data_IF_368354218135
#
_entry.id   IF_368354218135
#
_cell.length_a   1.000
_cell.length_b   1.000
_cell.length_c   1.000
_cell.angle_alpha   90.00
_cell.angle_beta   90.00
_cell.angle_gamma   90.00
#
_symmetry.space_group_name_H-M   'P 1'
#
loop_
_entity.id
_entity.type
_entity.pdbx_description
1 polymer ?
#
# COMPACT_ATOMS: atom_id res chain seq x y z
N UNK A 1 -14.05 -10.45 10.78
CA UNK A 1 -13.93 -10.64 8.51
C UNK A 1 -12.28 -11.16 8.82
N UNK A 2 -12.09 -12.11 7.81
CA UNK A 2 -10.49 -12.38 7.78
C UNK A 2 -9.73 -11.45 7.20
N UNK A 3 -8.73 -10.66 7.43
CA UNK A 3 -7.82 -9.83 7.24
C UNK A 3 -6.34 -9.79 7.05
N UNK A 4 -5.36 -8.88 7.16
CA UNK A 4 -4.24 -8.92 7.32
C UNK A 4 -3.81 -8.75 8.25
N UNK A 5 -4.30 -8.15 9.10
CA UNK A 5 -4.57 -7.25 10.57
C UNK A 5 -3.56 -8.43 11.43
N UNK A 6 -2.50 -7.85 11.90
CA UNK A 6 -1.11 -8.67 12.64
C UNK A 6 0.01 -9.31 11.74
N UNK A 7 -0.11 -9.42 10.22
CA UNK A 7 0.47 -10.31 10.00
C UNK A 7 2.18 -9.81 10.29
N UNK A 8 3.01 -11.19 10.00
CA UNK A 8 4.52 -10.71 10.51
C UNK A 8 5.29 -10.61 9.19
N UNK A 9 6.36 -10.32 9.46
CA UNK A 9 7.63 -9.72 8.42
C UNK A 9 8.52 -10.62 8.59
N UNK A 10 8.71 -11.22 9.71
CA UNK A 10 9.65 -11.83 9.94
C UNK A 10 8.80 -13.19 10.83
N UNK A 11 8.75 -14.40 9.74
CA UNK A 11 8.12 -15.74 10.44
C UNK A 11 8.95 -16.46 11.48
N UNK A 12 7.96 -16.77 12.73
CA UNK A 12 8.90 -17.23 13.55
C UNK A 12 8.51 -19.00 13.87
N UNK A 13 7.79 -19.61 12.47
CA UNK A 13 7.68 -21.06 12.68
C UNK A 13 7.70 -21.09 10.92
N UNK A 14 7.85 -22.45 10.61
CA UNK A 14 8.58 -23.27 9.23
C UNK A 14 7.27 -23.32 8.78
N UNK A 15 7.49 -23.70 7.29
CA UNK A 15 6.16 -23.94 6.37
C UNK A 15 5.25 -25.24 7.18
N UNK A 16 4.07 -24.82 6.91
CA UNK A 16 2.79 -25.82 7.39
C UNK A 16 2.21 -26.64 6.04
N UNK A 17 1.29 -27.73 6.13
CA UNK A 17 0.48 -28.26 4.96
C UNK A 17 -0.71 -28.02 5.07
N UNK A 18 -1.46 -27.55 3.43
CA UNK A 18 -3.13 -28.07 3.78
C UNK A 18 -3.50 -28.91 2.89
N UNK A 19 -4.35 -29.69 2.81
CA UNK A 19 -4.70 -30.66 2.20
C UNK A 19 -6.25 -30.62 2.29
N UNK A 20 -6.90 -31.37 1.65
CA UNK A 20 -8.55 -31.62 1.34
C UNK A 20 -8.42 -33.25 1.78
N UNK A 21 -9.38 -33.35 2.68
CA UNK A 21 -9.29 -34.98 3.24
C UNK A 21 -10.34 -35.80 2.72
N UNK A 22 -11.33 -34.99 1.54
CA UNK A 22 -12.03 -35.49 1.15
C UNK A 22 -13.90 -34.66 1.65
N UNK A 23 -13.91 -34.21 2.34
CA UNK A 23 -14.95 -32.99 3.09
C UNK A 23 -14.78 -31.81 3.31
N UNK A 24 -12.89 -31.66 3.73
CA UNK A 24 -12.94 -30.22 4.63
C UNK A 24 -10.99 -30.18 4.66
N UNK A 25 -10.98 -28.88 4.29
CA UNK A 25 -9.38 -28.46 4.44
C UNK A 25 -8.89 -29.27 6.08
N UNK A 26 -7.64 -29.40 5.63
CA UNK A 26 -6.94 -29.74 7.16
C UNK A 26 -5.33 -29.07 7.29
N UNK A 27 -5.11 -27.98 7.77
CA UNK A 27 -4.09 -27.46 8.07
C UNK A 27 -3.66 -27.65 9.15
N UNK A 28 -1.68 -28.28 9.06
CA UNK A 28 -1.01 -28.66 10.54
C UNK A 28 -1.90 -29.93 11.35
N UNK A 29 -3.02 -30.43 10.91
CA UNK A 29 -3.25 -31.44 11.40
C UNK A 29 -4.75 -31.07 12.25
N UNK A 30 -5.44 -29.66 12.20
CA UNK A 30 -6.38 -29.47 12.45
C UNK A 30 -7.49 -29.12 10.93
N UNK A 31 -8.81 -29.45 11.58
CA UNK A 31 -9.90 -29.34 10.22
C UNK A 31 -10.45 -27.72 10.25
N UNK A 32 -11.12 -27.64 9.23
CA UNK A 32 -11.71 -26.16 8.94
C UNK A 32 -12.88 -26.68 8.26
N UNK A 33 -13.87 -27.13 8.92
CA UNK A 33 -15.38 -27.74 7.69
C UNK A 33 -15.95 -26.44 7.31
N UNK A 34 -16.29 -24.85 8.79
CA UNK A 34 -16.78 -24.22 8.54
C UNK A 34 -15.82 -22.86 8.06
N UNK A 35 -14.74 -22.91 7.30
CA UNK A 35 -14.00 -22.24 7.18
C UNK A 35 -12.74 -21.48 8.34
N UNK A 36 -12.12 -20.43 8.70
CA UNK A 36 -11.11 -20.29 9.16
C UNK A 36 -11.81 -18.73 10.19
N UNK A 37 -11.78 -19.09 11.57
CA UNK A 37 -11.65 -17.77 12.32
C UNK A 37 -10.58 -16.79 12.23
N UNK A 38 -11.16 -15.71 12.98
CA UNK A 38 -9.91 -14.39 13.59
C UNK A 38 -8.70 -15.03 14.12
N UNK A 39 -9.29 -15.91 15.28
CA UNK A 39 -8.62 -17.00 16.37
C UNK A 39 -7.77 -18.07 15.65
N UNK A 40 -8.21 -18.53 14.64
CA UNK A 40 -7.64 -19.67 13.62
C UNK A 40 -6.47 -18.79 12.97
N UNK A 41 -6.96 -17.97 12.30
CA UNK A 41 -5.37 -16.92 11.38
C UNK A 41 -4.43 -16.67 12.49
N UNK A 42 -4.77 -16.32 13.33
CA UNK A 42 -3.37 -15.88 14.74
C UNK A 42 -2.81 -17.23 15.06
N UNK A 43 -3.46 -18.01 15.06
CA UNK A 43 -2.16 -19.42 15.59
C UNK A 43 -1.41 -19.67 13.96
N UNK A 44 -1.67 -19.04 12.61
CA UNK A 44 -1.36 -19.04 12.04
C UNK A 44 0.03 -17.95 11.53
N UNK A 45 0.00 -17.12 12.14
CA UNK A 45 0.99 -15.67 11.33
C UNK A 45 2.28 -16.08 11.62
N UNK A 46 2.45 -17.05 12.72
CA UNK A 46 4.04 -17.43 12.86
C UNK A 46 4.78 -18.00 11.70
N UNK A 47 3.96 -18.96 10.42
CA UNK A 47 3.97 -19.51 9.68
C UNK A 47 4.79 -18.78 8.46
N UNK A 48 6.24 -19.47 8.02
CA UNK A 48 6.66 -19.21 7.04
C UNK A 48 5.77 -18.75 5.64
N UNK A 49 4.78 -19.95 5.46
CA UNK A 49 3.92 -20.28 4.66
C UNK A 49 3.19 -21.63 4.63
N UNK A 50 2.22 -21.55 3.86
CA UNK A 50 1.59 -23.17 3.65
C UNK A 50 1.58 -23.70 2.47
N UNK A 51 2.10 -24.63 2.62
CA UNK A 51 1.91 -25.29 1.02
C UNK A 51 0.84 -25.71 0.60
N UNK A 52 -0.11 -25.98 -0.37
CA UNK A 52 -0.80 -26.73 -0.48
C UNK A 52 -1.00 -28.06 -1.50
N UNK A 53 -1.47 -28.84 -0.88
CA UNK A 53 -1.59 -30.78 -1.64
C UNK A 53 -3.34 -30.39 -2.34
N UNK A 54 -3.16 -30.30 -3.45
CA UNK A 54 -4.33 -29.72 -4.31
C UNK A 54 -5.46 -31.26 -4.35
N UNK A 55 -6.32 -31.82 -4.28
CA UNK A 55 -7.16 -33.03 -4.97
C UNK A 55 -7.01 -32.85 -6.12
N UNK A 56 -7.89 -34.30 -6.30
CA UNK A 56 -7.76 -34.48 -7.88
C UNK A 56 -8.88 -33.81 -8.72
N UNK A 57 -10.18 -33.52 -7.73
CA UNK A 57 -11.05 -33.14 -8.03
C UNK A 57 -11.63 -31.76 -7.19
N UNK A 58 -12.33 -30.83 -7.91
CA UNK A 58 -12.62 -29.50 -6.84
C UNK A 58 -13.13 -30.24 -5.97
N UNK A 59 -12.13 -28.98 -4.97
CA UNK A 59 -12.80 -28.76 -3.87
C UNK A 59 -13.53 -27.17 -3.53
N UNK A 60 -14.21 -27.16 -2.59
CA UNK A 60 -14.34 -24.97 -2.04
C UNK A 60 -13.32 -24.47 -1.91
N UNK A 61 -13.53 -23.57 -2.12
CA UNK A 61 -11.84 -22.36 -1.92
C UNK A 61 -11.76 -21.67 -0.83
N UNK A 62 -13.08 -21.58 0.45
CA UNK A 62 -13.58 -20.40 1.16
C UNK A 62 -11.73 -20.21 2.13
N UNK A 63 -11.38 -21.40 2.85
CA UNK A 63 -10.28 -21.12 3.12
C UNK A 63 -9.45 -21.44 2.70
N UNK A 64 -8.83 -21.40 1.29
CA UNK A 64 -8.13 -20.97 0.48
C UNK A 64 -7.57 -19.56 0.90
N UNK A 65 -8.70 -19.03 0.04
CA UNK A 65 -9.20 -17.72 0.01
C UNK A 65 -9.03 -16.40 1.69
N UNK A 66 -9.39 -17.26 2.65
CA UNK A 66 -9.61 -17.05 3.89
C UNK A 66 -7.52 -16.85 3.89
N UNK A 67 -7.03 -17.70 3.92
CA UNK A 67 -5.37 -17.52 4.39
C UNK A 67 -5.07 -16.16 3.72
N UNK A 68 -5.46 -16.44 2.15
CA UNK A 68 -4.71 -15.35 1.72
C UNK A 68 -4.93 -13.96 1.93
N UNK A 69 -6.44 -13.63 1.92
CA UNK A 69 -6.91 -12.29 2.64
C UNK A 69 -6.26 -12.48 3.80
N UNK A 70 -5.75 -13.51 4.97
CA UNK A 70 -5.08 -13.06 5.87
C UNK A 70 -3.63 -12.81 5.99
N UNK A 71 -2.81 -12.99 4.88
CA UNK A 71 -1.94 -12.61 4.38
C UNK A 71 -1.00 -13.51 4.92
N UNK A 72 -1.28 -14.90 4.96
CA UNK A 72 -0.65 -16.59 4.75
C UNK A 72 -0.10 -16.27 3.97
N UNK A 73 1.12 -16.60 3.51
CA UNK A 73 1.71 -16.60 1.96
C UNK A 73 1.20 -18.22 1.54
N UNK A 74 0.92 -18.70 0.85
CA UNK A 74 0.46 -20.04 0.08
C UNK A 74 1.06 -20.07 -1.35
N UNK A 75 1.61 -21.51 -1.34
CA UNK A 75 2.32 -22.29 -2.43
C UNK A 75 1.79 -23.55 -2.76
N UNK A 76 2.38 -23.98 -4.03
CA UNK A 76 2.22 -25.39 -4.59
C UNK A 76 2.97 -26.20 -5.46
N UNK A 77 3.59 -27.31 -5.46
CA UNK A 77 4.38 -27.52 -6.24
C UNK A 77 3.65 -27.78 -7.89
N UNK A 78 2.58 -28.10 -8.06
CA UNK A 78 1.83 -27.67 -9.05
C UNK A 78 0.29 -27.30 -8.60
N UNK A 79 -0.93 -26.80 -9.58
CA UNK A 79 -1.75 -26.44 -9.32
C UNK A 79 -3.09 -26.98 -10.27
N UNK A 80 -4.29 -27.71 -9.95
CA UNK A 80 -4.81 -28.19 -10.94
C UNK A 80 -5.77 -27.64 -11.81
N UNK A 81 -6.00 -27.66 -12.82
CA UNK A 81 -6.78 -27.31 -14.01
C UNK A 81 -8.45 -26.61 -13.74
N UNK A 82 -8.34 -27.30 -12.81
CA UNK A 82 -9.91 -26.44 -12.38
C UNK A 82 -9.99 -25.29 -11.45
N UNK A 83 -8.71 -24.42 -10.63
CA UNK A 83 -8.45 -23.51 -10.20
C UNK A 83 -9.16 -22.07 -10.97
N UNK A 84 -9.44 -21.23 -10.63
CA UNK A 84 -9.17 -19.93 -11.06
C UNK A 84 -7.91 -19.78 -11.21
N UNK A 85 -7.43 -18.95 -12.62
CA UNK A 85 -6.42 -18.89 -13.30
C UNK A 85 -5.55 -17.57 -12.79
N UNK A 86 -5.58 -16.94 -12.27
CA UNK A 86 -5.08 -15.91 -11.28
C UNK A 86 -4.60 -16.42 -9.77
N UNK A 87 -5.63 -17.47 -9.07
CA UNK A 87 -5.24 -18.16 -8.06
C UNK A 87 -3.74 -19.26 -8.62
N UNK A 88 -4.29 -19.80 -9.41
CA UNK A 88 -3.74 -20.84 -10.37
C UNK A 88 -1.94 -20.61 -10.45
N UNK A 89 -1.71 -19.68 -10.84
CA UNK A 89 -0.61 -18.77 -11.32
C UNK A 89 0.37 -18.01 -9.73
N UNK A 90 -0.46 -17.29 -9.24
CA UNK A 90 -0.04 -17.19 -7.52
C UNK A 90 0.68 -18.54 -7.06
N UNK A 91 -0.02 -19.38 -6.46
CA UNK A 91 0.04 -20.63 -6.03
C UNK A 91 1.44 -21.15 -6.49
N UNK A 92 1.82 -21.20 -7.90
CA UNK A 92 2.68 -21.65 -8.06
C UNK A 92 3.43 -20.76 -8.64
N UNK A 93 3.58 -20.01 -8.74
CA UNK A 93 5.10 -19.31 -8.35
C UNK A 93 5.83 -19.03 -7.32
N UNK A 94 6.92 -20.19 -7.52
CA UNK A 94 7.96 -20.49 -6.60
C UNK A 94 9.14 -19.09 -6.79
N UNK A 95 9.16 -17.90 -7.32
CA UNK A 95 10.29 -17.35 -7.40
C UNK A 95 10.36 -16.56 -6.11
N UNK A 96 9.82 -16.90 -5.22
CA UNK A 96 10.05 -15.82 -3.51
C UNK A 96 10.48 -17.05 -3.07
N UNK A 97 10.37 -18.31 -3.30
CA UNK A 97 10.92 -19.03 -2.32
C UNK A 97 12.79 -19.57 -2.42
N UNK A 98 13.08 -19.34 -4.00
CA UNK A 98 14.20 -19.19 -4.43
C UNK A 98 15.07 -18.33 -3.28
N UNK A 99 16.62 -19.21 -2.81
CA UNK A 99 17.67 -19.07 -2.09
C UNK A 99 18.39 -18.21 -2.76
N UNK A 100 18.51 -16.96 -2.34
CA UNK A 100 19.66 -15.93 -3.20
C UNK A 100 20.76 -15.59 -2.16
N UNK A 101 21.97 -15.69 -2.94
CA UNK A 101 23.69 -15.49 -2.77
C UNK A 101 24.17 -13.72 -3.30
N UNK A 102 23.60 -13.01 -2.38
CA UNK A 102 23.91 -11.43 -2.96
C UNK A 102 25.00 -11.11 -2.15
N UNK A 103 25.75 -11.21 -0.67
CA UNK A 103 26.73 -11.21 -0.09
C UNK A 103 26.09 -9.97 0.79
N UNK A 104 24.82 -9.66 0.91
CA UNK A 104 24.22 -8.73 1.96
C UNK A 104 24.15 -9.52 3.11
N UNK A 105 24.14 -8.91 4.17
CA UNK A 105 23.75 -9.74 5.22
C UNK A 105 22.57 -9.97 5.86
N UNK A 106 21.71 -9.67 5.02
CA UNK A 106 19.92 -9.19 5.33
C UNK A 106 19.21 -10.42 4.36
N UNK A 107 18.50 -11.22 4.95
CA UNK A 107 17.18 -11.95 4.08
C UNK A 107 16.13 -11.33 3.01
N UNK A 108 16.72 -11.50 1.96
CA UNK A 108 15.84 -11.29 1.05
C UNK A 108 14.64 -12.15 0.81
N UNK A 109 14.43 -13.50 1.04
CA UNK A 109 13.19 -14.40 1.44
C UNK A 109 12.07 -13.66 2.02
N UNK A 110 12.16 -12.75 3.07
CA UNK A 110 11.50 -11.93 4.01
C UNK A 110 10.57 -11.26 3.24
N UNK A 111 11.51 -10.21 2.06
CA UNK A 111 10.70 -9.35 1.72
C UNK A 111 9.73 -9.56 0.35
N UNK A 112 10.44 -11.08 -0.18
CA UNK A 112 9.83 -11.72 -1.38
C UNK A 112 8.65 -12.79 -0.92
N UNK A 113 8.59 -12.75 0.57
CA UNK A 113 7.28 -13.45 1.35
C UNK A 113 6.34 -12.71 1.15
N UNK A 114 6.78 -11.49 1.77
CA UNK A 114 5.70 -10.29 1.86
C UNK A 114 5.20 -9.80 0.42
N UNK A 115 6.13 -9.59 -0.77
CA UNK A 115 5.57 -9.64 -1.59
C UNK A 115 4.47 -10.29 -2.19
N UNK A 116 4.84 -11.78 -2.23
CA UNK A 116 4.12 -12.92 -2.66
C UNK A 116 2.98 -12.45 -1.99
N UNK A 117 2.80 -12.30 -0.08
CA UNK A 117 1.98 -12.52 0.17
C UNK A 117 0.89 -11.11 0.00
N UNK A 118 0.71 -10.21 -0.37
CA UNK A 118 0.59 -9.10 -0.91
C UNK A 118 -0.14 -9.45 -2.01
N UNK A 119 0.29 -9.99 -3.28
CA UNK A 119 0.04 -10.20 -4.26
C UNK A 119 -1.52 -11.22 -4.25
N UNK A 120 -1.04 -12.38 -3.11
CA UNK A 120 -2.49 -13.33 -2.37
C UNK A 120 -3.42 -12.57 -1.72
N UNK A 121 -3.06 -11.42 -1.09
CA UNK A 121 -4.04 -10.81 -0.15
C UNK A 121 -5.19 -9.94 -1.21
N UNK A 122 -4.45 -9.34 -2.42
CA UNK A 122 -5.42 -8.54 -3.25
C UNK A 122 -5.98 -9.41 -3.44
N UNK A 123 -5.88 -10.93 -4.05
CA UNK A 123 -6.74 -11.69 -4.49
C UNK A 123 -7.79 -11.97 -3.80
N UNK A 124 -7.67 -12.65 -2.38
CA UNK A 124 -8.03 -13.04 -1.10
C UNK A 124 -9.44 -12.15 -0.91
N UNK A 125 -8.60 -10.70 -0.57
CA UNK A 125 -9.50 -9.87 -0.54
C UNK A 125 -10.46 -9.07 -1.41
N UNK A 126 -10.41 -8.61 -2.35
CA UNK A 126 -10.82 -8.26 -3.75
C UNK A 126 -12.14 -9.50 -3.71
N UNK A 127 -11.93 -10.64 -4.01
CA UNK A 127 -13.09 -11.85 -3.90
C UNK A 127 -14.38 -11.82 -2.32
N UNK A 128 -13.60 -11.28 -1.21
CA UNK A 128 -14.57 -11.09 -0.29
C UNK A 128 -14.52 -10.11 0.04
N UNK A 129 -14.66 -9.13 -0.53
CA UNK A 129 -15.45 -7.73 -0.55
C UNK A 129 -15.83 -7.33 -1.88
N UNK A 130 -17.09 -6.10 -1.00
CA UNK A 130 -17.88 -5.46 -2.02
C UNK A 130 -17.16 -4.27 -3.15
N UNK A 131 -16.71 -4.64 -4.08
CA UNK A 131 -15.69 -3.46 -4.86
C UNK A 131 -16.05 -2.49 -5.08
N UNK A 132 -17.71 -2.65 -5.46
CA UNK A 132 -18.01 -1.92 -6.38
C UNK A 132 -19.27 -1.01 -4.88
N UNK A 133 -19.17 -1.05 -3.92
CA UNK A 133 -19.16 0.21 -2.77
C UNK A 133 -18.42 0.90 -2.38
N UNK A 134 -16.89 0.85 -3.37
CA UNK A 134 -15.87 1.69 -2.55
C UNK A 134 -15.93 3.24 -2.68
N UNK A 135 -17.17 3.68 -3.25
CA UNK A 135 -16.64 4.58 -3.66
C UNK A 135 -15.79 5.42 -4.60
N UNK A 136 -16.21 6.95 -5.44
CA UNK A 136 -15.11 7.74 -5.97
C UNK A 136 -13.98 7.85 -4.78
N UNK A 137 -13.36 8.32 -5.46
CA UNK A 137 -11.42 8.77 -4.31
C UNK A 137 -11.03 10.13 -5.14
N UNK A 138 -11.31 11.03 -4.65
CA UNK A 138 -10.38 12.28 -4.77
C UNK A 138 -9.06 12.38 -4.49
N UNK A 139 -8.15 12.04 -5.58
CA UNK A 139 -6.54 12.45 -5.26
C UNK A 139 -6.23 14.05 -5.05
N UNK A 140 -5.89 14.25 -4.50
CA UNK A 140 -5.31 15.45 -3.97
C UNK A 140 -3.49 15.39 -4.26
N UNK A 141 -3.18 16.13 -5.20
CA UNK A 141 -1.73 16.21 -5.78
C UNK A 141 -1.62 18.39 -5.47
N UNK A 142 -0.69 18.51 -4.40
CA UNK A 142 -0.48 19.78 -4.10
C UNK A 142 1.37 19.59 -4.16
N UNK A 143 1.33 20.18 -5.72
CA UNK A 143 2.39 20.41 -6.25
C UNK A 143 3.00 22.08 -6.46
N UNK A 144 4.26 22.43 -6.02
CA UNK A 144 5.28 23.30 -6.61
C UNK A 144 6.07 23.03 -7.88
N UNK A 145 6.25 22.25 -8.10
CA UNK A 145 7.04 21.69 -9.22
C UNK A 145 7.21 21.38 -10.45
N UNK A 146 6.68 22.25 -11.56
CA UNK A 146 5.52 22.27 -13.15
C UNK A 146 6.35 21.47 -13.66
N UNK A 147 8.22 20.80 -13.62
CA UNK A 147 8.54 19.99 -13.78
C UNK A 147 8.27 18.52 -13.24
N UNK A 148 7.81 18.19 -13.07
CA UNK A 148 7.00 16.68 -12.11
C UNK A 148 6.09 16.35 -12.48
N UNK A 149 4.81 17.82 -13.23
CA UNK A 149 3.51 17.05 -13.16
C UNK A 149 3.42 16.37 -14.22
N UNK A 150 4.24 15.88 -15.31
CA UNK A 150 4.35 14.54 -15.98
C UNK A 150 4.22 13.50 -15.66
N UNK A 151 4.94 13.25 -14.26
CA UNK A 151 5.46 12.20 -13.60
C UNK A 151 4.36 11.50 -12.91
N UNK A 152 3.95 12.96 -12.25
CA UNK A 152 2.73 12.87 -11.28
C UNK A 152 1.53 11.81 -11.62
N UNK A 153 1.66 13.01 -12.94
CA UNK A 153 0.21 12.06 -13.62
C UNK A 153 0.82 10.96 -14.27
N UNK A 154 1.62 10.58 -14.83
CA UNK A 154 1.56 9.01 -15.42
C UNK A 154 1.90 8.06 -13.85
N UNK A 155 1.95 8.78 -13.05
CA UNK A 155 2.00 7.91 -11.72
C UNK A 155 0.32 7.33 -11.53
N UNK A 156 -0.71 8.25 -11.30
CA UNK A 156 -1.96 8.15 -11.22
C UNK A 156 -2.66 7.42 -12.47
N UNK A 157 -2.16 7.61 -13.34
CA UNK A 157 -2.77 7.19 -14.63
C UNK A 157 -2.81 5.80 -14.59
N UNK A 158 -1.83 5.20 -13.68
CA UNK A 158 -1.57 3.45 -13.65
C UNK A 158 -2.54 3.21 -12.67
N UNK A 159 -3.00 3.85 -11.80
CA UNK A 159 -3.85 3.13 -10.77
C UNK A 159 -5.07 2.38 -11.20
N UNK A 160 -5.43 1.18 -11.04
CA UNK A 160 -6.22 0.07 -10.69
C UNK A 160 -7.12 -0.54 -9.91
N UNK A 161 -7.93 -1.02 -10.34
CA UNK A 161 -9.25 -0.91 -9.11
C UNK A 161 -9.77 -0.36 -8.52
N UNK A 162 -10.38 1.09 -8.55
CA UNK A 162 -9.94 2.24 -8.21
C UNK A 162 -10.97 3.05 -8.57
N UNK A 163 -12.37 3.81 -8.31
CA UNK A 163 -12.86 4.92 -9.25
C UNK A 163 -12.66 5.90 -8.77
N UNK A 164 -11.81 6.51 -9.63
CA UNK A 164 -10.90 8.04 -9.07
C UNK A 164 -11.20 9.24 -9.73
N UNK A 165 -10.59 10.58 -9.51
CA UNK A 165 -10.72 11.71 -9.85
C UNK A 165 -9.57 12.17 -9.40
N UNK A 166 -9.00 13.42 -9.95
CA UNK A 166 -7.58 14.07 -9.66
C UNK A 166 -8.33 16.12 -9.43
N UNK A 167 -7.54 15.92 -8.05
CA UNK A 167 -7.62 17.51 -7.99
C UNK A 167 -6.15 17.90 -7.61
N UNK A 168 -5.88 18.55 -8.61
CA UNK A 168 -4.55 19.09 -8.66
C UNK A 168 -4.76 20.68 -9.00
N UNK A 169 -3.83 20.94 -7.23
CA UNK A 169 -3.44 21.92 -6.99
C UNK A 169 -1.88 22.65 -7.02
N UNK A 170 -1.98 23.16 -8.28
CA UNK A 170 -1.04 24.36 -8.83
C UNK A 170 -0.32 25.20 -8.45
N UNK A 171 0.18 25.44 -7.20
CA UNK A 171 1.18 25.83 -5.93
C UNK A 171 2.27 27.00 -6.56
N UNK A 172 1.99 28.26 -6.91
CA UNK A 172 2.53 29.11 -7.68
C UNK A 172 3.75 28.99 -8.82
N UNK A 173 2.64 28.03 -9.61
CA UNK A 173 2.61 27.90 -11.10
C UNK A 173 1.47 27.90 -12.07
N UNK A 174 1.40 28.57 -13.42
CA UNK A 174 0.01 28.59 -13.78
C UNK A 174 -1.08 27.52 -13.84
N UNK A 175 -1.80 27.16 -14.09
CA UNK A 175 -2.72 26.16 -14.27
C UNK A 175 -2.34 25.86 -15.56
N UNK A 176 -2.09 26.50 -16.87
CA UNK A 176 -2.13 26.09 -18.23
C UNK A 176 -0.77 24.64 -18.42
N UNK A 177 0.37 24.68 -17.39
CA UNK A 177 1.07 23.96 -17.53
C UNK A 177 0.28 23.10 -17.24
N UNK A 178 -0.21 22.26 -16.26
CA UNK A 178 -1.20 21.37 -16.10
C UNK A 178 -1.74 20.65 -16.67
N UNK A 179 -2.57 21.57 -17.34
CA UNK A 179 -3.76 21.22 -18.45
C UNK A 179 -2.48 20.57 -20.01
N UNK A 180 -1.85 20.89 -20.00
CA UNK A 180 -0.91 20.36 -21.32
C UNK A 180 -0.63 19.08 -21.05
N UNK A 181 -0.22 18.51 -19.70
CA UNK A 181 0.46 17.09 -19.59
C UNK A 181 -0.75 16.72 -19.34
N UNK A 182 -2.07 16.81 -18.88
CA UNK A 182 -2.96 16.64 -19.07
C UNK A 182 -4.09 15.82 -20.17
N UNK A 183 -3.78 16.19 -21.01
CA UNK A 183 -4.50 16.49 -22.43
C UNK A 183 -4.72 14.99 -23.00
N UNK A 184 -4.26 13.59 -22.48
CA UNK A 184 -4.35 12.48 -22.38
C UNK A 184 -4.77 11.53 -21.35
N UNK A 185 -4.73 12.54 -19.98
CA UNK A 185 -4.78 12.17 -18.66
C UNK A 185 -6.52 11.11 -19.30
N UNK A 186 -6.20 9.60 -18.48
CA UNK A 186 -7.36 8.89 -18.31
C UNK A 186 -8.59 9.34 -16.98
N UNK A 187 -8.54 10.06 -16.51
CA UNK A 187 -9.27 9.86 -15.41
C UNK A 187 -9.75 11.51 -15.10
N UNK A 188 -11.15 11.84 -14.91
CA UNK A 188 -11.03 13.40 -14.25
C UNK A 188 -10.05 13.88 -13.65
N UNK A 189 -9.86 15.48 -14.13
CA UNK A 189 -9.10 16.32 -13.39
C UNK A 189 -9.93 17.73 -13.36
N UNK A 190 -9.40 17.84 -12.03
CA UNK A 190 -9.72 19.87 -11.42
C UNK A 190 -8.53 20.21 -11.38
N UNK A 191 -8.34 21.65 -11.79
CA UNK A 191 -6.60 22.29 -11.42
C UNK A 191 -7.18 23.67 -10.91
N UNK A 192 -6.49 23.60 -9.59
CA UNK A 192 -6.70 24.67 -8.59
C UNK A 192 -5.20 25.39 -9.03
N UNK A 193 -5.57 27.19 -9.69
CA UNK A 193 -4.23 27.57 -9.07
C UNK A 193 -4.66 28.56 -7.75
N UNK A 194 -3.11 28.42 -7.62
CA UNK A 194 -3.05 28.94 -5.87
C UNK A 194 -1.79 30.04 -5.74
N UNK A 195 -1.83 30.60 -5.21
CA UNK A 195 -0.42 31.77 -5.40
C UNK A 195 1.10 31.21 -4.48
N UNK A 196 1.89 31.56 -4.60
CA UNK A 196 3.09 30.75 -3.77
C UNK A 196 3.61 31.20 -2.40
N UNK A 197 2.46 32.24 -1.84
CA UNK A 197 2.43 32.91 -0.47
C UNK A 197 1.62 31.53 -0.16
N UNK A 198 0.67 30.55 -0.19
CA UNK A 198 -0.34 30.29 0.43
C UNK A 198 0.24 28.96 0.99
N UNK A 199 0.03 28.95 2.39
CA UNK A 199 0.27 27.66 3.32
C UNK A 199 -0.01 26.52 2.65
N UNK A 200 1.01 25.87 2.75
CA UNK A 200 1.12 24.60 1.96
C UNK A 200 -0.02 23.79 2.61
N UNK A 201 -0.58 23.32 3.56
CA UNK A 201 -1.74 22.93 4.24
C UNK A 201 -3.20 23.18 3.86
N UNK A 202 -3.35 24.61 3.43
CA UNK A 202 -4.42 25.69 2.73
C UNK A 202 -4.46 25.38 1.43
N UNK A 203 -3.03 25.39 0.52
CA UNK A 203 -2.99 24.41 -0.67
C UNK A 203 -3.87 23.21 -0.80
N UNK A 204 -3.83 22.18 0.18
CA UNK A 204 -4.53 21.04 0.13
C UNK A 204 -5.76 21.17 0.36
N UNK A 205 -6.05 22.04 1.71
CA UNK A 205 -7.62 22.36 1.52
C UNK A 205 -8.00 22.60 0.65
N UNK A 206 -7.97 23.55 -0.09
CA UNK A 206 -8.25 24.19 -1.29
C UNK A 206 -8.78 23.00 -2.41
N UNK A 207 -7.63 22.29 -2.73
CA UNK A 207 -7.71 20.83 -3.57
C UNK A 207 -9.00 20.44 -2.80
N UNK A 208 -9.16 20.07 -1.36
CA UNK A 208 -10.07 19.12 -1.16
C UNK A 208 -11.53 19.89 -1.34
N UNK A 209 -11.77 21.11 -1.47
CA UNK A 209 -12.51 21.71 -1.43
C UNK A 209 -13.49 21.55 -2.42
N UNK A 210 -12.80 21.30 -4.04
CA UNK A 210 -13.33 21.15 -5.47
C UNK A 210 -13.08 19.31 -5.12
N UNK A 211 -13.20 18.24 -4.11
CA UNK A 211 -13.19 17.56 -4.52
C UNK A 211 -14.78 16.74 -4.57
N UNK A 212 -14.83 16.06 -5.60
CA UNK A 212 -16.41 15.19 -5.71
C UNK A 212 -16.41 13.77 -4.72
N UNK A 213 -15.20 13.41 -4.48
CA UNK A 213 -15.01 11.71 -4.40
C UNK A 213 -15.46 11.80 -2.59
N UNK A 214 -15.77 10.43 -2.07
CA UNK A 214 -15.95 10.13 -0.55
C UNK A 214 -15.17 10.23 0.12
N UNK A 215 -13.94 9.59 -0.65
CA UNK A 215 -13.09 9.21 0.13
C UNK A 215 -11.63 10.42 -0.62
N UNK A 216 -11.06 11.30 0.41
CA UNK A 216 -9.92 12.00 -0.05
C UNK A 216 -8.41 11.47 0.21
N UNK A 217 -7.31 11.16 -1.16
CA UNK A 217 -6.32 10.32 -1.19
C UNK A 217 -5.02 11.45 -1.41
N UNK A 218 -3.95 11.34 -0.55
CA UNK A 218 -3.10 12.35 -0.44
C UNK A 218 -2.13 12.20 -1.71
N UNK A 219 -1.44 12.96 -2.36
CA UNK A 219 -0.39 12.76 -3.10
C UNK A 219 1.02 13.07 -3.61
N UNK A 220 1.85 12.81 -2.95
CA UNK A 220 3.38 13.68 -3.36
C UNK A 220 3.53 13.74 -4.85
N UNK A 221 4.28 15.16 -4.98
CA UNK A 221 4.56 15.14 -6.93
C UNK A 221 5.55 14.23 -7.02
N UNK A 222 6.28 13.76 -6.44
CA UNK A 222 7.89 12.94 -6.78
C UNK A 222 7.93 11.59 -6.43
N UNK A 223 6.77 10.85 -5.82
CA UNK A 223 7.31 9.54 -5.39
C UNK A 223 6.43 8.59 -6.33
N UNK A 224 6.93 7.69 -6.55
CA UNK A 224 6.82 5.83 -6.92
C UNK A 224 5.67 5.62 -6.26
N UNK A 225 4.52 5.36 -6.89
CA UNK A 225 3.31 4.41 -6.37
C UNK A 225 3.59 3.28 -7.47
N UNK A 226 3.10 2.28 -6.41
CA UNK A 226 2.30 1.01 -7.16
C UNK A 226 1.05 1.41 -7.40
N UNK A 227 0.88 0.42 -8.50
CA UNK A 227 -0.60 0.46 -9.35
C UNK A 227 -1.58 0.16 -8.69
N UNK A 228 -1.28 -0.94 -7.80
CA UNK A 228 -2.82 -0.74 -6.72
C UNK A 228 -2.50 0.21 -5.61
N UNK A 229 -1.84 0.85 -5.67
CA UNK A 229 -2.08 1.79 -4.47
C UNK A 229 -2.89 2.38 -3.44
N UNK A 230 -3.74 2.69 -4.03
CA UNK A 230 -5.28 3.27 -3.99
C UNK A 230 -6.58 2.10 -3.61
N UNK A 231 -6.29 1.39 -4.46
CA UNK A 231 -6.83 0.25 -3.74
C UNK A 231 -6.10 -0.36 -2.73
N UNK A 232 -4.98 -0.74 -2.05
CA UNK A 232 -4.70 -1.17 -1.16
C UNK A 232 -5.18 -0.90 0.44
N UNK A 233 -5.23 1.40 -0.34
CA UNK A 233 -5.56 2.24 1.05
C UNK A 233 -6.76 1.42 0.99
N UNK A 234 -7.90 1.51 -0.38
CA UNK A 234 -9.18 0.96 0.07
C UNK A 234 -9.44 0.05 0.60
N UNK A 235 -9.07 -1.34 0.66
CA UNK A 235 -8.91 -2.72 0.91
C UNK A 235 -8.70 -2.26 2.42
N UNK A 236 -7.34 -1.58 2.85
CA UNK A 236 -7.26 -1.53 4.72
C UNK A 236 -8.74 -0.81 4.77
N UNK A 237 -8.80 0.32 4.60
CA UNK A 237 -9.97 1.06 4.91
C UNK A 237 -11.31 0.15 5.32
N UNK A 238 -11.83 -0.56 4.37
CA UNK A 238 -12.38 -1.64 4.79
C UNK A 238 -12.32 -2.84 5.29
N UNK A 239 -10.98 -3.02 5.63
CA UNK A 239 -11.17 -4.46 6.81
C UNK A 239 -10.68 -3.77 7.97
N UNK A 240 -10.02 -2.84 8.07
CA UNK A 240 -9.66 -2.12 9.50
C UNK A 240 -10.68 -1.03 10.10
N UNK A 241 -11.76 -0.41 9.35
CA UNK A 241 -12.72 0.52 9.56
C UNK A 241 -12.05 1.67 10.38
N UNK A 242 -10.84 1.48 10.19
CA UNK A 242 -9.91 2.87 10.07
C UNK A 242 -10.78 4.72 10.01
N UNK A 243 -10.58 5.45 10.58
CA UNK A 243 -10.55 6.30 10.15
C UNK A 243 -9.76 7.17 9.11
N UNK A 244 -8.39 6.54 9.33
CA UNK A 244 -7.61 6.98 8.39
C UNK A 244 -6.52 6.09 8.23
N UNK A 245 -6.28 5.45 7.14
CA UNK A 245 -5.53 4.50 6.49
C UNK A 245 -4.10 5.34 5.97
N UNK A 246 -2.77 4.69 5.88
CA UNK A 246 -1.85 4.63 5.04
C UNK A 246 -0.63 4.10 5.06
N UNK A 247 0.36 3.74 4.27
CA UNK A 247 1.51 3.21 4.19
C UNK A 247 2.56 3.99 4.81
N UNK A 248 3.57 2.74 5.77
CA UNK A 248 4.73 3.71 6.42
C UNK A 248 5.49 4.09 5.26
N UNK A 249 6.59 5.03 5.61
CA UNK A 249 7.78 5.10 4.76
C UNK A 249 9.35 3.89 4.84
N UNK A 250 8.84 3.22 3.76
CA UNK A 250 9.87 1.77 3.66
C UNK A 250 10.90 1.95 2.98
N UNK A 251 10.67 2.27 1.80
CA UNK A 251 12.10 2.58 0.93
C UNK A 251 11.70 3.67 0.32
N UNK A 252 13.18 4.11 0.34
CA UNK A 252 13.50 4.99 -0.34
C UNK A 252 14.88 5.18 -1.66
N UNK A 253 15.09 6.14 -2.22
CA UNK A 253 15.80 5.97 -3.46
C UNK A 253 16.27 7.29 -3.25
N UNK A 254 18.05 6.99 -2.80
CA UNK A 254 18.65 8.38 -2.42
C UNK A 254 19.40 8.74 -4.10
N UNK A 255 18.67 9.34 -4.64
CA UNK A 255 19.35 10.04 -5.78
C UNK A 255 20.71 10.34 -6.10
N UNK A 256 21.42 11.51 -4.98
CA UNK A 256 22.75 11.89 -4.62
C UNK A 256 23.65 10.75 -4.65
N UNK A 257 23.10 9.39 -4.23
CA UNK A 257 24.14 8.00 -3.70
C UNK A 257 24.02 7.16 -4.69
N UNK A 258 23.22 7.37 -5.65
CA UNK A 258 22.32 6.30 -6.73
C UNK A 258 22.24 4.99 -5.53
N UNK A 259 21.49 4.87 -4.87
CA UNK A 259 21.13 3.70 -3.57
C UNK A 259 19.55 3.67 -3.33
N UNK A 260 19.14 2.45 -3.15
CA UNK A 260 17.94 2.25 -2.98
C UNK A 260 18.41 1.75 -0.94
N UNK A 261 17.43 2.10 -0.02
CA UNK A 261 17.52 1.72 0.90
C UNK A 261 15.76 1.15 1.15
N UNK A 262 15.94 0.41 2.19
CA UNK A 262 14.65 -0.23 2.61
C UNK A 262 15.48 -0.32 4.65
N UNK A 263 14.32 0.61 5.19
CA UNK A 263 14.45 0.55 6.44
C UNK A 263 13.95 -0.14 7.51
N UNK A 264 12.79 -0.93 6.73
CA UNK A 264 12.40 -2.14 8.01
C UNK A 264 12.25 -1.86 9.14
N UNK A 265 11.52 -1.04 9.89
CA UNK A 265 11.80 -0.23 11.44
C UNK A 265 10.18 -0.54 11.82
N UNK A 266 9.00 -0.26 10.86
CA UNK A 266 7.52 -0.10 10.96
C UNK A 266 6.96 -1.65 11.58
N UNK A 267 6.34 -1.84 12.42
CA UNK A 267 5.32 -2.83 12.16
C UNK A 267 4.27 -2.16 11.00
N UNK A 268 3.64 -3.01 10.51
CA UNK A 268 2.66 -3.28 9.16
C UNK A 268 1.44 -3.72 9.88
N UNK A 269 0.41 -4.21 8.77
CA UNK A 269 -1.19 -4.32 9.07
C UNK A 269 -1.79 -4.14 10.80
N UNK A 270 -1.47 -2.49 11.31
CA UNK A 270 -1.71 -2.62 12.42
C UNK A 270 -2.49 -1.14 13.03
N UNK A 271 -3.30 -1.36 13.62
CA UNK A 271 -3.70 0.16 14.41
C UNK A 271 -2.36 0.79 15.00
N UNK A 272 -2.11 2.35 14.57
CA UNK A 272 -0.88 3.12 14.51
C UNK A 272 -1.40 4.37 14.98
N UNK A 273 -0.05 4.91 15.18
CA UNK A 273 -0.25 6.47 15.99
C UNK A 273 0.11 7.23 14.69
N UNK A 274 0.86 6.70 13.46
CA UNK A 274 1.54 7.44 12.12
C UNK A 274 1.74 6.69 11.01
N UNK A 275 1.56 6.88 10.44
CA UNK A 275 1.66 6.74 8.31
C UNK A 275 2.28 7.65 7.82
N UNK A 276 2.75 7.58 6.61
CA UNK A 276 3.36 8.37 5.88
C UNK A 276 2.22 9.48 5.10
N UNK A 277 2.70 10.67 5.20
CA UNK A 277 2.00 11.96 4.42
C UNK A 277 1.85 12.13 3.36
N UNK A 278 2.65 11.12 2.18
CA UNK A 278 1.99 10.93 0.81
C UNK A 278 1.48 9.81 0.99
N UNK A 279 0.93 9.25 1.70
CA UNK A 279 -0.18 8.39 1.46
C UNK A 279 -1.55 7.60 2.40
N UNK A 280 -2.41 8.89 2.37
CA UNK A 280 -3.39 9.57 3.85
C UNK A 280 -4.23 9.05 2.70
N UNK A 281 -5.39 8.39 3.23
CA UNK A 281 -6.16 8.23 2.77
C UNK A 281 -7.64 8.23 3.78
N UNK A 282 -8.63 8.87 3.69
CA UNK A 282 -9.50 8.77 5.01
C UNK A 282 -11.36 9.68 3.72
N UNK A 283 -12.23 9.27 4.81
CA UNK A 283 -13.62 9.98 4.35
C UNK A 283 -13.17 11.42 4.20
N UNK A 284 -13.91 12.19 3.31
CA UNK A 284 -13.76 13.55 3.45
C UNK A 284 -15.23 13.91 4.32
N UNK A 285 -16.08 13.55 4.92
CA UNK A 285 -16.75 13.94 6.16
C UNK A 285 -15.60 13.88 7.59
N UNK A 286 -14.88 12.92 7.30
CA UNK A 286 -14.52 13.05 8.52
C UNK A 286 -12.57 13.68 8.56
N UNK A 287 -12.22 14.12 6.82
CA UNK A 287 -11.42 15.48 7.25
C UNK A 287 -12.46 16.90 7.24
N UNK A 288 -13.13 16.74 6.23
CA UNK A 288 -13.87 18.44 7.40
C UNK A 288 -14.80 18.59 8.18
N UNK A 289 -14.51 17.69 9.57
CA UNK A 289 -14.76 16.93 10.57
C UNK A 289 -14.24 17.80 11.33
N UNK A 290 -12.73 17.43 11.03
CA UNK A 290 -11.52 17.52 11.93
C UNK A 290 -11.31 19.09 11.25
N UNK A 291 -11.49 19.80 10.05
CA UNK A 291 -11.11 21.13 9.99
C UNK A 291 -10.28 21.22 9.17
N UNK A 292 -9.72 20.25 8.61
CA UNK A 292 -8.71 19.41 7.14
C UNK A 292 -7.24 20.46 7.67
N UNK A 293 -6.53 20.40 6.93
CA UNK A 293 -4.91 20.92 7.53
C UNK A 293 -4.86 22.33 7.94
N UNK A 294 -4.24 22.37 9.25
CA UNK A 294 -3.72 23.48 9.98
C UNK A 294 -2.34 24.25 9.02
N UNK A 295 -2.92 25.93 8.91
CA UNK A 295 -2.07 26.61 8.45
C UNK A 295 -0.66 26.46 8.63
N UNK A 296 0.01 25.57 8.51
CA UNK A 296 1.46 25.68 9.54
C UNK A 296 2.56 25.42 8.47
N UNK A 297 3.55 25.97 8.82
CA UNK A 297 4.93 25.88 7.45
C UNK A 297 5.09 24.23 7.30
N UNK A 298 5.34 23.74 8.58
CA UNK A 298 5.65 21.99 8.73
C UNK A 298 4.77 20.91 9.18
N UNK A 299 4.75 19.78 9.46
CA UNK A 299 4.26 18.88 9.83
C UNK A 299 2.79 19.20 9.96
N UNK A 300 2.33 19.03 8.60
CA UNK A 300 0.45 19.38 8.41
C UNK A 300 0.46 18.09 8.82
N UNK A 301 0.42 17.00 8.37
CA UNK A 301 0.57 15.23 7.83
C UNK A 301 0.47 15.25 9.68
N UNK A 302 0.94 15.71 10.13
CA UNK A 302 1.13 14.91 11.76
C UNK A 302 0.36 15.68 12.67
N UNK A 303 -0.31 16.81 12.61
CA UNK A 303 -1.13 17.83 13.11
C UNK A 303 -2.57 17.14 12.62
N UNK A 304 -2.39 16.93 11.10
CA UNK A 304 -3.92 16.28 11.35
C UNK A 304 -3.90 14.80 11.72
N UNK A 305 -3.31 13.94 11.43
CA UNK A 305 -3.22 12.15 12.48
C UNK A 305 -3.62 12.61 13.92
N UNK A 306 -2.91 14.02 14.44
CA UNK A 306 -2.88 13.86 15.55
C UNK A 306 -4.22 14.39 16.49
N UNK A 307 -4.93 15.21 15.73
CA UNK A 307 -6.63 16.15 15.44
C UNK A 307 -7.54 14.76 15.19
N UNK A 308 -6.99 13.88 14.60
CA UNK A 308 -7.87 12.83 13.96
C UNK A 308 -8.25 11.59 15.69
N UNK A 309 -6.61 11.49 16.20
CA UNK A 309 -6.44 10.86 17.31
C UNK A 309 -7.69 11.23 18.51
N UNK A 310 -7.44 12.64 18.59
CA UNK A 310 -7.91 13.39 19.54
C UNK A 310 -9.08 13.30 19.62
N UNK A 311 -9.93 13.43 18.60
CA UNK A 311 -11.38 13.03 18.12
C UNK A 311 -11.96 11.55 18.48
N UNK A 312 -11.15 11.05 18.99
CA UNK A 312 -11.27 9.69 19.07
C UNK A 312 -11.09 8.49 17.93
N UNK A 313 -10.48 9.32 17.00
CA UNK A 313 -10.59 8.54 15.48
C UNK A 313 -9.07 7.70 15.83
N UNK A 314 -9.02 6.91 14.72
CA UNK A 314 -8.51 5.31 14.67
C UNK A 314 -7.55 5.90 13.41
N UNK A 315 -6.50 5.44 13.11
CA UNK A 315 -5.28 5.11 11.92
C UNK A 315 -4.88 3.87 11.62
N UNK A 316 -4.42 3.06 10.59
CA UNK A 316 -4.21 1.75 10.34
C UNK A 316 -3.15 2.63 9.20
N UNK A 317 -2.53 1.39 9.60
CA UNK A 317 -1.06 1.48 9.00
C UNK A 317 -0.67 0.22 7.99
N UNK A 318 -0.88 -0.30 7.01
CA UNK A 318 -1.21 -0.86 5.70
C UNK A 318 0.37 -1.23 5.63
N UNK A 319 0.35 -2.10 4.72
CA UNK A 319 1.95 -2.50 4.20
C UNK A 319 3.06 -1.17 3.38
N UNK A 320 4.04 -1.62 3.48
CA UNK A 320 5.22 -1.05 3.15
C UNK A 320 5.86 -1.21 1.85
N UNK A 321 5.09 -1.92 1.34
CA UNK A 321 6.21 -2.56 -0.12
C UNK A 321 4.98 -1.10 -1.91
N UNK A 322 4.48 -0.21 -1.48
CA UNK A 322 3.57 0.22 -2.58
C UNK A 322 3.90 1.79 -2.97
N UNK A 323 4.97 2.07 -1.72
CA UNK A 323 5.85 3.57 -2.20
C UNK A 323 7.03 3.66 -1.92
N UNK A 324 8.02 4.10 -3.70
CA UNK A 324 9.66 4.36 -2.97
C UNK A 324 9.62 5.66 -3.11
N UNK A 325 9.70 6.63 -1.93
CA UNK A 325 10.01 8.06 -1.55
C UNK A 325 11.26 8.23 -2.27
N UNK A 326 11.21 9.01 -2.96
CA UNK A 326 12.16 10.18 -4.06
C UNK A 326 13.01 11.08 -3.00
N UNK A 327 14.14 10.89 -2.65
CA UNK A 327 14.97 11.79 -2.11
C UNK A 327 16.02 12.53 -2.96
N UNK A 328 15.57 13.34 -3.65
CA UNK A 328 16.39 14.07 -4.32
C UNK A 328 17.68 15.17 -4.00
N UNK A 329 18.42 15.84 -4.64
CA UNK A 329 19.26 16.15 -4.04
C UNK A 329 18.69 18.04 -3.66
N UNK A 330 18.04 18.23 -4.19
CA UNK A 330 17.31 19.67 -4.62
C UNK A 330 16.70 19.91 -2.89
N UNK A 331 16.82 20.88 -3.17
CA UNK A 331 15.94 21.75 -1.67
C UNK A 331 14.62 22.68 -1.62
N UNK A 332 14.10 21.45 -2.29
CA UNK A 332 12.42 21.61 -2.59
C UNK A 332 11.87 20.26 -1.67
N UNK A 333 12.58 19.87 -0.98
CA UNK A 333 11.79 18.46 0.06
C UNK A 333 11.45 19.77 1.38
N UNK A 334 10.31 19.93 1.64
CA UNK A 334 10.05 20.25 3.21
C UNK A 334 10.76 19.36 4.29
N UNK A 335 10.86 18.20 4.32
CA UNK A 335 11.75 17.58 4.87
C UNK A 335 12.97 17.48 4.97
N UNK A 336 14.27 17.47 5.49
CA UNK A 336 15.64 17.59 4.85
C UNK A 336 16.27 16.52 5.96
N UNK A 337 15.84 15.53 6.66
CA UNK A 337 17.16 14.74 7.38
C UNK A 337 18.27 14.52 6.57
N UNK A 338 19.66 14.49 7.21
CA UNK A 338 20.92 13.98 6.58
C UNK A 338 20.62 12.75 5.50
N UNK A 339 21.22 12.11 4.71
CA UNK A 339 21.38 10.72 3.86
C UNK A 339 21.71 9.80 4.94
N UNK A 340 22.68 10.02 5.55
CA UNK A 340 22.97 9.19 6.64
C UNK A 340 22.12 8.95 7.32
N UNK A 341 21.19 9.35 7.94
CA UNK A 341 19.86 8.72 8.86
C UNK A 341 18.87 7.72 7.81
N UNK A 342 19.01 7.23 6.67
CA UNK A 342 18.29 6.69 5.85
C UNK A 342 19.44 5.54 6.00
N UNK A 343 20.65 5.77 6.06
CA UNK A 343 21.85 4.80 5.82
C UNK A 343 21.50 3.84 7.14
N UNK A 344 21.88 4.09 8.26
CA UNK A 344 22.59 4.27 8.99
C UNK A 344 21.40 3.15 10.26
N UNK A 345 20.06 2.85 9.93
CA UNK A 345 18.70 2.25 10.35
C UNK A 345 18.64 1.40 9.05
N UNK A 346 19.38 0.74 7.72
CA UNK A 346 18.39 0.29 7.02
C UNK A 346 18.75 -1.16 6.82
N UNK A 347 17.40 -1.99 6.75
CA UNK A 347 16.95 -3.48 6.75
C UNK A 347 18.08 -3.90 5.61
N UNK A 348 17.99 -2.69 4.55
CA UNK A 348 18.25 -3.67 3.33
C UNK A 348 18.93 -2.52 2.53
N UNK A 349 20.01 -2.45 1.50
CA UNK A 349 20.51 -1.61 0.56
C UNK A 349 20.72 -2.28 -0.79
N UNK A 350 20.49 -1.37 -1.48
CA UNK A 350 20.97 -2.09 -3.04
C UNK A 350 21.54 -0.41 -3.87
N UNK A 351 22.45 -1.19 -4.87
CA UNK A 351 22.81 -0.10 -5.86
C UNK A 351 21.62 0.57 -6.38
N UNK A 352 21.81 1.81 -7.72
CA UNK A 352 21.05 1.85 -8.28
C UNK A 352 19.39 1.91 -7.72
N UNK A 353 18.54 2.48 -9.09
CA UNK A 353 17.10 2.31 -8.54
C UNK A 353 16.72 0.47 -8.28
N UNK A 354 16.33 0.15 -7.44
CA UNK A 354 15.85 -0.54 -6.79
C UNK A 354 14.77 -0.94 -6.22
N UNK A 355 13.57 -1.10 -6.73
CA UNK A 355 12.03 -0.77 -6.74
C UNK A 355 11.27 -2.45 -5.81
N UNK A 356 10.68 -2.10 -5.25
CA UNK A 356 10.01 -3.31 -4.97
C UNK A 356 9.24 -4.44 -6.09
N UNK A 357 9.09 -5.56 -6.21
CA UNK A 357 8.38 -6.55 -7.19
C UNK A 357 6.80 -5.99 -7.32
N UNK A 358 6.68 -5.35 -6.44
CA UNK A 358 4.79 -4.36 -6.22
C UNK A 358 4.72 -2.64 -7.08
N UNK A 359 6.01 -2.33 -7.19
CA UNK A 359 5.94 -1.16 -7.91
C UNK A 359 5.73 -1.11 -9.63
N UNK A 360 6.01 -2.51 -9.87
CA UNK A 360 5.93 -2.81 -11.56
C UNK A 360 6.31 -1.73 -12.32
N UNK A 361 7.07 -1.71 -13.48
CA UNK A 361 8.06 -1.01 -14.31
C UNK A 361 7.81 0.04 -13.78
N UNK A 362 9.45 0.53 -13.19
CA UNK A 362 9.84 1.69 -13.21
C UNK A 362 10.96 2.22 -14.22
#
# INVERSE_FOLDING_TARGET
MISPQGFLRAPSAETAEARWDGSQWIISGTAFPDGLTEGDVAGLRDLRDVRIEWPQSSAPLDVIHQLASAGVPLHSAAAPDWLDPDLRDLVTDARWLEPEIDGTGASLADLRREEHSLRLRRLGLRRSMNTSERGLVSVIVASRRPALTAFTLAQIARQRHVDLEVVYAAHGFPAEVVRQEARDFPFPIEIVELGSETVFGEVINAGVARANGGYIAKWDDDDWYSPDHLSDLLLAKEYSGADVVGMPTEFYYLEPLDITVRRGRWRTEITADLVSGATLLLERTTFQEIGGFQPVPQGGDTRLLKAIEAAGGTIYRTHGMGLLVRRAATAQHTWQPPLSEFIRGSANQWRGFHPTRILEGS
#
